data_IF_472502922559
#
_entry.id   IF_472502922559
#
_cell.length_a   1.000
_cell.length_b   1.000
_cell.length_c   1.000
_cell.angle_alpha   90.00
_cell.angle_beta   90.00
_cell.angle_gamma   90.00
#
_symmetry.space_group_name_H-M   'P 1'
#
loop_
_entity.id
_entity.type
_entity.pdbx_description
1 polymer ?
#
# COMPACT_ATOMS: atom_id res chain seq x y z
N UNK A 1 -32.49 27.46 -17.17
CA UNK A 1 -31.95 27.18 -15.99
C UNK A 1 -31.13 26.05 -16.30
N UNK A 2 -29.68 26.00 -16.08
CA UNK A 2 -28.75 25.26 -16.04
C UNK A 2 -28.51 24.71 -14.53
N UNK A 3 -28.97 23.38 -14.59
CA UNK A 3 -28.91 22.43 -13.37
C UNK A 3 -27.32 22.57 -13.09
N UNK A 4 -26.37 23.03 -12.56
CA UNK A 4 -24.99 22.48 -12.27
C UNK A 4 -24.96 21.07 -11.38
N UNK A 5 -24.93 20.08 -12.10
CA UNK A 5 -24.43 18.76 -11.28
C UNK A 5 -22.91 19.15 -10.45
N UNK A 6 -23.08 19.40 -9.16
CA UNK A 6 -22.62 19.01 -8.53
C UNK A 6 -22.03 17.58 -8.45
N UNK A 7 -20.93 17.44 -9.22
CA UNK A 7 -20.41 16.04 -9.00
C UNK A 7 -19.77 16.17 -7.46
N UNK A 8 -19.92 15.64 -6.26
CA UNK A 8 -19.02 15.09 -5.36
C UNK A 8 -18.53 14.14 -5.56
N UNK A 9 -17.37 14.04 -5.51
CA UNK A 9 -16.42 13.05 -5.73
C UNK A 9 -16.58 12.20 -4.73
N UNK A 10 -16.66 10.46 -5.08
CA UNK A 10 -16.94 9.67 -3.90
C UNK A 10 -15.52 9.66 -2.90
N UNK A 11 -15.84 9.18 -1.78
CA UNK A 11 -15.03 8.97 -0.42
C UNK A 11 -14.11 8.01 -1.16
N UNK A 12 -14.47 6.80 -2.38
CA UNK A 12 -13.05 6.45 -2.74
C UNK A 12 -12.18 6.84 -3.44
N UNK A 13 -13.12 7.94 -4.50
CA UNK A 13 -12.21 8.62 -5.23
C UNK A 13 -11.30 9.49 -4.98
N UNK A 14 -11.40 10.15 -3.36
CA UNK A 14 -10.41 10.86 -2.37
C UNK A 14 -9.63 10.20 -1.66
N UNK A 15 -9.86 9.15 -1.53
CA UNK A 15 -8.99 7.86 -0.84
C UNK A 15 -7.90 8.06 -2.42
N UNK A 16 -8.52 7.88 -3.41
CA UNK A 16 -7.41 7.27 -4.73
C UNK A 16 -6.33 8.72 -5.05
N UNK A 17 -6.88 9.90 -4.73
CA UNK A 17 -6.12 11.33 -4.84
C UNK A 17 -5.22 11.33 -3.89
N UNK A 18 -5.37 11.01 -2.47
CA UNK A 18 -4.40 11.15 -1.55
C UNK A 18 -3.49 10.08 -2.35
N UNK A 19 -3.70 8.94 -2.53
CA UNK A 19 -2.86 7.86 -3.07
C UNK A 19 -1.79 8.50 -4.39
N UNK A 20 -2.30 9.57 -5.15
CA UNK A 20 -2.03 10.36 -6.21
C UNK A 20 -0.64 11.07 -5.39
N UNK A 21 -0.47 11.69 -4.49
CA UNK A 21 0.23 12.56 -3.12
C UNK A 21 1.80 11.78 -3.39
N UNK A 22 1.62 10.98 -3.38
CA UNK A 22 2.60 10.03 -3.31
C UNK A 22 3.72 9.89 -4.49
N UNK A 23 3.07 10.05 -5.63
CA UNK A 23 3.63 10.21 -6.94
C UNK A 23 5.54 10.65 -6.39
N UNK A 24 6.47 9.57 -7.02
CA UNK A 24 7.90 10.54 -6.67
C UNK A 24 8.58 9.33 -6.15
N UNK A 25 9.59 9.17 -5.80
CA UNK A 25 10.29 8.78 -5.19
C UNK A 25 10.71 8.70 -3.94
N UNK A 26 11.29 7.56 -2.88
CA UNK A 26 10.98 7.51 -1.37
C UNK A 26 11.72 6.34 -1.31
N UNK A 27 12.96 7.35 0.17
CA UNK A 27 13.32 6.14 1.12
C UNK A 27 13.22 6.44 2.50
N UNK A 28 13.43 5.04 2.88
CA UNK A 28 13.27 4.56 4.10
C UNK A 28 13.84 3.15 5.07
N UNK A 29 13.73 3.50 5.94
CA UNK A 29 14.78 1.59 6.49
C UNK A 29 13.34 1.21 7.30
N UNK A 30 13.43 -0.28 7.11
CA UNK A 30 12.04 -1.19 7.50
C UNK A 30 12.59 -1.72 8.45
N UNK A 31 12.35 -1.39 9.21
CA UNK A 31 12.18 -1.96 11.04
C UNK A 31 11.41 -3.76 11.38
N UNK A 32 11.89 -4.29 11.85
CA UNK A 32 11.19 -5.25 12.25
C UNK A 32 10.69 -5.80 13.59
N UNK A 33 9.52 -6.16 13.86
CA UNK A 33 9.42 -6.09 15.13
C UNK A 33 9.39 -7.60 15.75
N UNK A 34 10.57 -8.39 15.13
CA UNK A 34 11.30 -9.65 15.97
C UNK A 34 12.61 -9.05 16.05
N UNK A 35 12.89 -7.45 15.73
CA UNK A 35 14.29 -7.20 16.18
C UNK A 35 15.72 -7.72 14.78
N UNK A 36 15.17 -8.36 14.10
CA UNK A 36 16.06 -8.68 12.72
C UNK A 36 16.47 -7.00 11.96
N UNK A 37 17.65 -7.50 11.39
CA UNK A 37 18.82 -6.26 11.13
C UNK A 37 17.55 -5.58 10.11
N UNK A 38 17.43 -4.04 10.30
CA UNK A 38 16.80 -3.41 9.24
C UNK A 38 17.34 -3.42 8.00
N UNK A 39 16.25 -3.10 7.05
CA UNK A 39 16.63 -3.08 5.36
C UNK A 39 16.21 -2.03 4.94
N UNK A 40 16.66 -1.77 3.76
CA UNK A 40 16.11 -0.21 3.09
C UNK A 40 15.04 -0.15 2.31
N UNK A 41 14.32 0.12 2.19
CA UNK A 41 12.94 -0.02 1.73
C UNK A 41 13.16 1.23 0.61
N UNK A 42 13.21 1.23 -0.79
CA UNK A 42 12.93 2.39 -1.70
C UNK A 42 11.50 1.87 -2.38
N UNK A 43 10.72 3.24 -2.63
CA UNK A 43 9.35 3.12 -3.40
C UNK A 43 9.81 4.22 -4.57
N UNK A 44 9.18 3.61 -5.29
CA UNK A 44 8.54 4.52 -6.89
C UNK A 44 7.33 4.83 -7.12
N UNK A 45 6.48 5.52 -7.13
CA UNK A 45 4.95 5.36 -7.38
C UNK A 45 4.96 6.39 -8.75
N UNK A 46 4.31 6.29 -9.64
CA UNK A 46 3.98 6.41 -10.93
C UNK A 46 2.48 6.23 -11.53
N UNK A 47 2.23 7.27 -11.89
CA UNK A 47 0.52 7.06 -12.46
C UNK A 47 0.31 6.26 -14.13
N UNK A 48 -0.38 5.14 -13.77
CA UNK A 48 -0.56 4.77 -15.20
C UNK A 48 -1.90 4.36 -15.89
N UNK A 49 -1.88 3.67 -16.92
CA UNK A 49 -3.30 3.36 -17.14
C UNK A 49 -4.49 4.75 -17.25
N UNK A 50 -4.28 6.25 -18.21
CA UNK A 50 -4.38 7.14 -17.92
C UNK A 50 -5.24 7.58 -17.08
N UNK A 51 -4.47 7.59 -15.71
CA UNK A 51 -4.81 7.99 -14.82
C UNK A 51 -5.56 7.07 -13.56
N UNK A 52 -5.63 5.88 -14.37
CA UNK A 52 -6.64 5.01 -13.45
C UNK A 52 -6.13 4.39 -12.18
N UNK A 53 -4.70 3.60 -12.71
CA UNK A 53 -4.04 3.34 -11.91
C UNK A 53 -2.84 4.12 -11.26
N UNK A 54 -2.07 3.64 -9.93
CA UNK A 54 -0.97 3.96 -9.33
C UNK A 54 0.16 2.29 -9.52
N UNK A 55 1.11 2.77 -9.90
CA UNK A 55 1.61 1.72 -10.22
C UNK A 55 3.09 1.69 -8.88
N UNK A 56 3.45 0.89 -7.97
CA UNK A 56 4.65 1.22 -6.77
C UNK A 56 5.52 0.15 -7.30
N UNK A 57 6.34 0.76 -7.46
CA UNK A 57 7.90 -0.16 -7.70
C UNK A 57 8.48 -0.20 -6.49
N UNK A 58 8.63 -0.95 -5.83
CA UNK A 58 9.53 -1.47 -4.48
C UNK A 58 10.68 -1.99 -4.96
N UNK A 59 11.80 -1.63 -3.91
CA UNK A 59 13.32 -2.57 -3.47
C UNK A 59 13.74 -2.50 -2.28
N UNK A 60 13.26 -3.37 -1.82
CA UNK A 60 13.13 -3.84 -0.27
C UNK A 60 14.52 -5.27 0.15
N UNK A 61 15.81 -4.56 0.44
CA UNK A 61 16.86 -5.12 0.69
C UNK A 61 17.25 -5.82 -0.79
N UNK A 62 17.22 -5.31 -1.99
CA UNK A 62 17.63 -5.81 -3.25
C UNK A 62 16.65 -6.54 -3.95
N UNK A 63 15.53 -6.46 -3.06
CA UNK A 63 14.02 -8.06 -3.87
C UNK A 63 13.12 -6.57 -4.54
N UNK A 64 13.15 -6.84 -5.64
CA UNK A 64 12.56 -6.05 -6.13
C UNK A 64 11.06 -6.60 -6.76
N UNK A 65 9.82 -5.98 -5.85
CA UNK A 65 8.30 -6.03 -5.96
C UNK A 65 7.71 -4.94 -6.80
N UNK A 66 6.43 -5.26 -6.98
CA UNK A 66 5.57 -3.80 -7.22
C UNK A 66 3.86 -4.02 -6.71
N UNK A 67 3.28 -3.12 -6.49
CA UNK A 67 1.74 -3.11 -6.38
C UNK A 67 1.34 -2.46 -7.37
N UNK A 68 -0.04 -2.44 -7.65
CA UNK A 68 -0.82 -1.57 -8.34
C UNK A 68 -2.13 -1.52 -7.49
N UNK A 69 -2.35 0.12 -7.80
CA UNK A 69 -3.46 0.57 -6.80
C UNK A 69 -4.44 1.25 -7.83
N UNK A 70 -5.98 0.12 -7.71
CA UNK A 70 -6.87 1.22 -8.86
C UNK A 70 -8.43 0.99 -8.01
N UNK A 71 -9.22 2.04 -7.96
CA UNK A 71 -10.54 1.79 -7.90
C UNK A 71 -11.29 0.89 -8.65
N UNK A 72 -12.00 0.01 -8.70
CA UNK A 72 -12.72 -0.81 -9.09
C UNK A 72 -14.15 -1.26 -8.49
N UNK A 73 -15.55 -1.10 -8.61
CA UNK A 73 -16.68 -1.33 -8.11
C UNK A 73 -16.68 -0.29 -6.84
N UNK A 74 -16.28 0.86 -6.97
CA UNK A 74 -16.31 1.35 -5.77
C UNK A 74 -15.65 1.35 -4.86
N UNK A 75 -14.16 0.26 -5.17
CA UNK A 75 -13.29 -0.23 -3.82
C UNK A 75 -11.95 0.24 -3.97
N UNK A 76 -11.24 0.97 -3.90
CA UNK A 76 -9.53 1.00 -3.34
C UNK A 76 -9.00 0.02 -3.12
N UNK A 77 -8.46 -0.75 -4.26
CA UNK A 77 -7.64 -2.07 -4.20
C UNK A 77 -5.90 -1.75 -4.33
N UNK A 78 -4.76 -2.78 -3.87
CA UNK A 78 -4.07 -3.30 -4.20
C UNK A 78 -4.01 -4.74 -4.43
N UNK A 79 -3.13 -4.88 -5.53
CA UNK A 79 -2.13 -5.88 -6.27
C UNK A 79 -1.24 -5.97 -6.34
N UNK A 80 -0.53 -6.41 -5.08
CA UNK A 80 1.04 -7.02 -4.91
C UNK A 80 1.82 -7.74 -5.20
N UNK A 81 2.57 -7.50 -5.98
CA UNK A 81 3.64 -9.09 -6.78
C UNK A 81 4.17 -9.24 -5.89
N UNK A 82 4.67 -10.07 -4.82
CA UNK A 82 5.27 -10.10 -3.74
C UNK A 82 6.71 -10.74 -4.13
N UNK A 83 7.91 -10.81 -3.21
CA UNK A 83 9.29 -11.72 -2.87
C UNK A 83 8.41 -13.12 -2.59
N UNK A 84 7.80 -12.99 -2.20
CA UNK A 84 7.21 -14.35 -1.04
C UNK A 84 6.65 -15.43 -2.62
N UNK A 85 6.48 -14.83 -3.68
CA UNK A 85 6.00 -15.42 -4.64
C UNK A 85 4.76 -15.79 -4.57
N UNK A 86 4.00 -14.74 -4.35
CA UNK A 86 2.12 -14.81 -4.35
C UNK A 86 1.45 -13.28 -4.71
N UNK A 87 0.38 -13.34 -4.60
CA UNK A 87 0.13 -12.38 -5.13
C UNK A 87 -1.15 -12.00 -4.48
N UNK A 88 -0.96 -10.93 -3.19
CA UNK A 88 -2.49 -10.46 -2.50
C UNK A 88 -2.44 -9.97 -2.99
N UNK A 89 -4.14 -9.21 -3.01
CA UNK A 89 -5.12 -8.49 -3.50
C UNK A 89 -6.06 -8.31 -2.26
N UNK A 90 -5.38 -6.60 -1.90
CA UNK A 90 -5.42 -6.13 -0.75
C UNK A 90 -7.40 -5.00 -0.74
N UNK A 91 -7.80 -4.71 0.16
CA UNK A 91 -8.84 -4.01 -0.13
C UNK A 91 -8.74 -2.60 1.25
N UNK A 92 -8.80 -1.28 0.70
CA UNK A 92 -9.03 -0.41 1.58
C UNK A 92 -10.24 -0.59 2.71
N UNK A 93 -9.88 -0.68 4.03
CA UNK A 93 -10.86 -1.25 5.27
C UNK A 93 -11.72 0.26 6.11
N UNK A 94 -10.41 1.06 6.22
CA UNK A 94 -10.45 2.23 6.81
C UNK A 94 -9.36 3.51 6.01
N UNK A 95 -10.09 4.73 6.06
CA UNK A 95 -9.51 5.49 5.75
C UNK A 95 -9.75 7.00 6.69
N UNK A 96 -9.03 7.21 7.84
CA UNK A 96 -9.02 8.24 8.50
C UNK A 96 -7.84 9.13 9.17
N UNK A 97 -7.88 10.54 9.38
CA UNK A 97 -6.63 11.09 9.39
C UNK A 97 -5.76 10.84 8.78
N UNK A 98 -5.76 10.66 7.70
CA UNK A 98 -4.85 10.45 6.50
C UNK A 98 -4.15 8.91 6.68
N UNK A 99 -4.70 8.05 7.60
CA UNK A 99 -3.98 6.91 8.10
C UNK A 99 -4.99 5.91 6.90
N UNK A 100 -4.70 5.21 5.94
CA UNK A 100 -5.22 4.62 4.94
C UNK A 100 -4.14 2.97 5.59
N UNK A 101 -5.73 2.06 5.44
CA UNK A 101 -5.55 1.50 6.04
C UNK A 101 -6.36 -0.33 4.66
N UNK A 102 -5.68 -0.76 4.49
CA UNK A 102 -5.80 -2.29 3.37
C UNK A 102 -5.63 -3.67 3.95
N UNK A 103 -6.73 -4.52 3.73
CA UNK A 103 -6.71 -6.01 4.30
C UNK A 103 -6.79 -6.58 2.97
N UNK A 104 -6.08 -7.96 3.19
CA UNK A 104 -5.89 -8.95 2.21
C UNK A 104 -7.23 -10.11 2.10
N UNK A 105 -7.33 -10.38 0.99
CA UNK A 105 -8.68 -10.71 0.68
C UNK A 105 -8.17 -12.33 0.45
N UNK A 106 -7.71 -13.21 1.62
CA UNK A 106 -7.25 -14.35 1.42
C UNK A 106 -7.78 -15.31 0.28
N UNK A 107 -8.88 -15.49 0.10
CA UNK A 107 -9.78 -16.63 -0.28
C UNK A 107 -9.54 -15.83 -1.87
N UNK A 108 -9.90 -14.55 -2.34
CA UNK A 108 -10.08 -13.63 -3.32
C UNK A 108 -8.58 -13.72 -3.82
N UNK A 109 -6.80 -13.77 -3.34
CA UNK A 109 -5.75 -13.93 -3.91
C UNK A 109 -5.58 -15.36 -3.76
N UNK A 110 -6.37 -16.51 -3.59
CA UNK A 110 -5.82 -17.75 -3.74
C UNK A 110 -4.75 -18.37 -2.78
N UNK A 111 -4.76 -17.49 -1.94
CA UNK A 111 -3.58 -18.19 -0.75
C UNK A 111 -3.83 -18.98 0.18
N UNK A 112 -2.94 -20.03 0.30
CA UNK A 112 -3.02 -21.11 1.28
C UNK A 112 -2.36 -20.65 2.29
N UNK A 113 -3.01 -20.17 3.42
CA UNK A 113 -2.65 -19.54 5.06
C UNK A 113 -2.21 -20.60 5.41
N UNK A 114 -2.26 -21.71 5.10
CA UNK A 114 -1.35 -23.08 5.98
C UNK A 114 -0.23 -23.30 5.78
N UNK A 115 -0.07 -22.78 3.94
CA UNK A 115 1.32 -23.21 3.40
C UNK A 115 1.73 -22.13 3.04
N UNK A 116 1.64 -20.58 3.24
CA UNK A 116 2.36 -19.56 2.46
C UNK A 116 2.38 -18.51 3.68
N UNK A 117 3.86 -17.91 3.51
CA UNK A 117 3.73 -16.95 4.21
C UNK A 117 2.87 -15.13 3.19
N UNK A 118 1.92 -14.63 3.38
CA UNK A 118 2.18 -13.74 2.87
C UNK A 118 1.74 -12.42 3.65
N UNK A 119 1.62 -11.09 3.27
CA UNK A 119 1.53 -10.23 3.56
C UNK A 119 -0.50 -9.73 3.81
N UNK A 120 -0.66 -9.75 5.15
CA UNK A 120 -1.67 -9.54 5.48
C UNK A 120 -2.66 -8.02 5.47
N UNK A 121 -1.83 -7.08 5.60
CA UNK A 121 -2.70 -6.12 5.85
C UNK A 121 -1.33 -4.95 5.61
N UNK A 122 -1.78 -4.03 5.18
CA UNK A 122 -0.85 -2.47 4.69
C UNK A 122 -1.73 -1.55 5.72
N UNK A 123 -0.22 -0.54 5.84
CA UNK A 123 -0.96 0.65 6.11
C UNK A 123 0.11 1.63 5.83
N UNK A 124 -0.88 2.77 4.85
CA UNK A 124 -0.15 4.18 4.47
C UNK A 124 -0.58 5.42 5.53
N UNK A 125 0.18 5.73 6.15
CA UNK A 125 -0.09 7.18 6.98
C UNK A 125 0.24 8.38 6.41
N UNK A 126 -0.55 9.19 5.88
CA UNK A 126 -0.16 10.57 5.67
C UNK A 126 0.37 11.01 6.49
N UNK A 127 1.22 12.23 6.64
CA UNK A 127 1.43 12.73 8.33
C UNK A 127 0.95 14.34 8.32
N UNK A 128 -0.07 14.92 8.58
CA UNK A 128 -0.63 16.28 8.72
C UNK A 128 0.63 17.04 8.48
N UNK A 129 0.50 18.11 7.40
CA UNK A 129 1.71 18.85 7.14
C UNK A 129 3.25 18.59 6.66
N UNK A 130 3.40 17.38 6.27
CA UNK A 130 4.18 16.44 5.83
C UNK A 130 4.37 16.58 4.37
N UNK A 131 4.08 17.20 3.59
CA UNK A 131 4.42 16.49 1.99
C UNK A 131 5.19 15.56 1.51
N UNK A 132 6.50 15.40 2.51
CA UNK A 132 8.13 14.57 2.49
C UNK A 132 8.16 13.41 3.32
N UNK A 133 7.33 13.27 3.71
CA UNK A 133 7.63 11.97 4.59
C UNK A 133 5.60 11.45 4.89
N UNK A 134 5.63 10.13 5.12
CA UNK A 134 4.86 8.93 5.11
C UNK A 134 5.24 8.22 6.31
N UNK A 135 4.13 7.48 6.64
CA UNK A 135 4.24 6.30 7.51
C UNK A 135 3.94 5.07 6.51
N UNK A 136 5.23 4.39 6.61
CA UNK A 136 4.88 2.67 5.71
C UNK A 136 4.62 1.30 6.89
N UNK A 137 3.81 0.69 6.88
CA UNK A 137 3.72 -0.06 7.56
C UNK A 137 2.57 -1.54 6.64
N UNK A 138 3.65 -2.50 6.90
CA UNK A 138 3.10 -4.17 6.46
C UNK A 138 3.35 -5.03 7.91
N UNK A 139 2.18 -6.55 7.80
CA UNK A 139 2.28 -7.00 8.63
C UNK A 139 2.40 -8.86 7.63
N UNK A 140 3.12 -9.57 8.23
CA UNK A 140 3.24 -11.03 7.09
C UNK A 140 2.62 -11.97 8.12
N UNK A 141 1.69 -12.51 7.22
CA UNK A 141 0.95 -13.55 8.08
C UNK A 141 2.09 -14.65 8.20
N UNK A 142 2.83 -15.79 8.46
CA UNK A 142 2.98 -17.46 8.76
C UNK A 142 1.96 -18.57 8.72
N UNK A 143 2.78 -18.94 8.02
CA UNK A 143 1.92 -20.40 8.31
C UNK A 143 1.64 -21.04 9.70
N UNK A 144 2.37 -20.78 11.03
CA UNK A 144 1.87 -21.12 12.14
C UNK A 144 1.79 -20.25 12.89
N UNK A 145 0.44 -19.21 12.17
CA UNK A 145 -0.45 -18.13 12.54
C UNK A 145 0.25 -16.83 13.29
N UNK A 146 1.86 -16.96 13.03
CA UNK A 146 2.31 -15.57 13.83
C UNK A 146 2.33 -14.81 12.93
N UNK A 147 2.60 -13.47 12.94
CA UNK A 147 2.52 -12.38 12.32
C UNK A 147 3.70 -11.04 12.65
N UNK A 148 4.20 -10.85 11.66
CA UNK A 148 5.36 -9.67 11.67
C UNK A 148 5.23 -8.79 11.37
N UNK A 149 5.33 -7.54 12.17
CA UNK A 149 5.37 -6.39 11.49
C UNK A 149 6.63 -5.94 10.91
N UNK A 150 6.16 -4.83 10.01
CA UNK A 150 7.30 -3.99 9.37
C UNK A 150 6.85 -2.68 8.96
N UNK A 151 8.07 -1.79 9.63
CA UNK A 151 7.61 -0.49 9.93
C UNK A 151 8.58 0.40 9.40
N UNK A 152 8.44 1.68 8.62
CA UNK A 152 9.57 2.48 7.83
C UNK A 152 8.62 3.82 8.20
N UNK A 153 9.62 5.13 8.52
CA UNK A 153 8.95 6.84 7.81
C UNK A 153 9.45 6.39 6.24
N UNK A 154 9.12 6.74 5.28
CA UNK A 154 9.28 6.91 4.32
C UNK A 154 9.87 9.00 4.08
N UNK A 155 10.85 9.09 3.69
CA UNK A 155 10.85 10.23 3.12
C UNK A 155 11.23 10.20 1.57
N UNK A 156 10.49 11.62 0.97
CA UNK A 156 10.73 11.67 -0.68
C UNK A 156 12.31 12.37 -0.75
N UNK A 157 12.72 11.53 -1.51
CA UNK A 157 14.04 11.63 -2.96
C UNK A 157 13.71 13.06 -3.75
N UNK A 158 14.76 13.65 -3.19
CA UNK A 158 15.01 14.88 -4.23
C UNK A 158 15.87 14.30 -5.09
#
# INVERSE_FOLDING_TARGET
MTSGVNSYASAVDDDFAKMKTLIGKWTGTLEWSTGDKPETLNLDYSVRSNGSAILEESNQGGVEMLTIFNVQNDKLQSTHYCGLKNKPVSYLISSTNGVMKFKTDIEGSGIDKSKESFVISWTIGLIEGEKDKFNYEYKVHNPDGTIVTRTAVMKRMI
#
